data_IF_871368542167
#
_entry.id   IF_871368542167
#
_cell.length_a   1.000
_cell.length_b   1.000
_cell.length_c   1.000
_cell.angle_alpha   90.00
_cell.angle_beta   90.00
_cell.angle_gamma   90.00
#
_symmetry.space_group_name_H-M   'P 1'
#
loop_
_entity.id
_entity.type
_entity.pdbx_description
1 polymer ?
#
# COMPACT_ATOMS: atom_id res chain seq x y z
N UNK A 1 -0.74 -24.50 43.20
CA UNK A 1 -0.14 -23.42 41.81
C UNK A 1 0.92 -24.15 41.58
N UNK A 2 1.35 -24.96 40.66
CA UNK A 2 2.77 -25.42 40.52
C UNK A 2 2.97 -24.83 39.29
N UNK A 3 4.29 -24.02 39.64
CA UNK A 3 4.86 -23.28 37.91
C UNK A 3 5.44 -24.20 37.88
N UNK A 4 5.39 -25.08 36.62
CA UNK A 4 5.69 -26.11 35.87
C UNK A 4 7.41 -25.27 35.04
N UNK A 5 8.41 -25.05 35.41
CA UNK A 5 9.46 -25.18 34.78
C UNK A 5 10.10 -26.35 34.74
N UNK A 6 9.67 -26.36 33.48
CA UNK A 6 9.97 -27.23 31.96
C UNK A 6 12.16 -27.08 32.05
N UNK A 7 12.35 -27.62 32.52
CA UNK A 7 13.76 -28.04 32.33
C UNK A 7 14.36 -28.15 30.86
N UNK A 8 15.83 -26.79 30.59
CA UNK A 8 16.28 -27.10 29.78
C UNK A 8 16.73 -28.46 28.58
N UNK A 9 17.27 -29.57 29.81
CA UNK A 9 17.05 -30.70 29.77
C UNK A 9 15.78 -31.81 28.88
N UNK A 10 15.01 -31.45 29.06
CA UNK A 10 13.71 -31.87 28.15
C UNK A 10 13.30 -31.46 26.72
N UNK A 11 13.79 -30.02 26.36
CA UNK A 11 13.92 -29.69 25.63
C UNK A 11 14.94 -29.99 24.63
N UNK A 12 16.00 -29.77 25.21
CA UNK A 12 17.31 -30.82 24.13
C UNK A 12 17.28 -32.20 24.20
N UNK A 13 16.25 -32.93 24.71
CA UNK A 13 16.34 -33.91 24.81
C UNK A 13 15.34 -33.84 23.48
N UNK A 14 14.04 -33.74 23.67
CA UNK A 14 13.14 -33.51 22.36
C UNK A 14 13.65 -32.99 20.55
N UNK A 15 14.32 -32.14 21.12
CA UNK A 15 15.29 -31.71 19.94
C UNK A 15 16.43 -32.97 19.52
N UNK A 16 16.83 -33.62 20.21
CA UNK A 16 17.64 -34.96 19.75
C UNK A 16 16.40 -35.69 19.01
N UNK A 17 15.92 -35.77 19.70
CA UNK A 17 14.56 -36.73 18.67
C UNK A 17 14.09 -36.53 17.30
N UNK A 18 14.21 -35.17 17.03
CA UNK A 18 13.61 -34.72 15.70
C UNK A 18 14.63 -35.10 14.48
N UNK A 19 14.42 -36.47 13.76
CA UNK A 19 14.56 -36.25 12.50
C UNK A 19 15.51 -35.37 11.65
N UNK A 20 16.92 -35.35 11.76
CA UNK A 20 17.77 -34.27 10.84
C UNK A 20 17.93 -35.05 9.94
N UNK A 21 17.53 -36.20 9.17
CA UNK A 21 18.66 -36.93 8.52
C UNK A 21 18.06 -36.05 6.95
N UNK A 22 17.19 -35.13 6.74
CA UNK A 22 17.31 -34.35 5.26
C UNK A 22 17.15 -32.68 5.51
N UNK A 23 18.44 -32.39 6.24
CA UNK A 23 18.01 -31.04 5.85
C UNK A 23 19.46 -30.20 5.59
N UNK A 24 18.62 -30.08 4.35
CA UNK A 24 19.57 -29.12 3.11
C UNK A 24 19.90 -27.46 3.41
N UNK A 25 19.12 -26.92 4.04
CA UNK A 25 19.11 -25.38 4.35
C UNK A 25 18.39 -25.17 5.39
N UNK A 26 18.88 -23.72 5.76
CA UNK A 26 18.27 -23.21 6.93
C UNK A 26 16.86 -22.86 7.07
N UNK A 27 16.21 -22.62 5.94
CA UNK A 27 14.40 -22.94 6.04
C UNK A 27 14.25 -24.65 6.27
N UNK A 28 14.68 -25.00 6.53
CA UNK A 28 14.41 -26.62 6.87
C UNK A 28 14.48 -26.75 8.37
N UNK A 29 15.93 -26.07 9.03
CA UNK A 29 16.15 -25.82 10.26
C UNK A 29 15.48 -25.44 10.79
N UNK A 30 15.11 -24.37 10.66
CA UNK A 30 13.60 -22.83 11.25
C UNK A 30 12.54 -23.71 11.34
N UNK A 31 12.32 -24.49 10.36
CA UNK A 31 10.63 -24.89 9.88
C UNK A 31 10.54 -25.83 10.65
N UNK A 32 11.49 -26.97 10.80
CA UNK A 32 11.39 -28.22 11.55
C UNK A 32 11.33 -27.67 13.18
N UNK A 33 12.13 -26.47 13.43
CA UNK A 33 12.08 -26.11 14.84
C UNK A 33 10.88 -25.11 15.32
N UNK A 34 10.01 -24.64 14.33
CA UNK A 34 8.65 -23.64 14.60
C UNK A 34 7.60 -24.90 14.51
N UNK A 35 7.57 -25.97 13.64
CA UNK A 35 6.72 -26.78 13.80
C UNK A 35 6.86 -27.55 15.33
N UNK A 36 7.61 -28.19 15.73
CA UNK A 36 8.13 -28.55 16.52
C UNK A 36 7.88 -27.87 17.92
N UNK A 37 7.76 -26.72 18.14
CA UNK A 37 7.45 -25.81 19.27
C UNK A 37 6.12 -25.04 18.55
N UNK A 38 5.78 -25.51 17.98
CA UNK A 38 4.28 -24.74 17.05
C UNK A 38 2.96 -24.49 18.52
N UNK A 39 3.28 -25.85 19.41
CA UNK A 39 2.12 -25.16 20.10
C UNK A 39 2.43 -24.74 21.62
N UNK A 40 3.68 -24.13 21.45
CA UNK A 40 4.15 -22.86 22.41
C UNK A 40 3.42 -21.72 21.98
N UNK A 41 3.65 -21.14 20.72
CA UNK A 41 2.94 -20.35 20.26
C UNK A 41 1.21 -19.83 20.66
N UNK A 42 1.67 -19.21 21.86
CA UNK A 42 0.37 -18.57 21.87
C UNK A 42 -0.61 -17.14 21.16
N UNK A 43 -1.66 -17.38 21.01
CA UNK A 43 -2.46 -16.16 20.18
C UNK A 43 -2.14 -15.00 20.84
N UNK A 44 -1.90 -14.63 22.43
CA UNK A 44 -1.87 -13.65 23.31
C UNK A 44 -0.32 -13.04 23.94
N UNK A 45 0.70 -13.99 23.64
CA UNK A 45 1.63 -14.01 24.25
C UNK A 45 2.71 -13.62 22.61
N UNK A 46 3.73 -12.50 22.74
CA UNK A 46 4.48 -12.32 21.64
C UNK A 46 5.16 -13.81 21.46
N UNK A 47 5.46 -14.35 20.48
CA UNK A 47 5.82 -15.42 19.55
C UNK A 47 7.42 -15.91 19.89
N UNK A 48 7.25 -16.94 20.22
CA UNK A 48 8.71 -17.13 20.74
C UNK A 48 9.49 -16.71 19.77
N UNK A 49 9.58 -17.33 18.87
CA UNK A 49 10.17 -16.74 17.14
C UNK A 49 10.70 -15.46 17.37
N UNK A 50 9.86 -14.47 17.36
CA UNK A 50 10.26 -13.19 17.64
C UNK A 50 10.65 -12.70 18.77
N UNK A 51 10.73 -13.04 19.72
CA UNK A 51 11.29 -13.08 20.82
C UNK A 51 12.95 -13.31 21.58
N UNK A 52 12.78 -14.46 20.78
CA UNK A 52 14.11 -14.44 20.23
C UNK A 52 14.89 -14.07 19.17
N UNK A 53 14.60 -13.75 18.28
CA UNK A 53 14.90 -13.19 16.53
C UNK A 53 15.50 -14.08 16.30
N UNK A 54 14.69 -15.35 15.60
CA UNK A 54 15.37 -16.34 15.37
C UNK A 54 15.71 -16.07 13.79
N UNK A 55 14.82 -15.71 13.18
CA UNK A 55 14.15 -15.59 11.52
C UNK A 55 14.77 -14.14 11.78
N UNK A 56 15.51 -13.58 10.91
CA UNK A 56 15.54 -12.31 10.19
C UNK A 56 14.29 -11.21 9.88
N UNK A 57 14.17 -9.72 10.63
CA UNK A 57 13.08 -8.92 10.35
C UNK A 57 12.83 -8.99 9.14
N UNK A 58 12.51 -9.88 8.05
CA UNK A 58 11.71 -9.06 6.50
C UNK A 58 10.39 -9.94 6.23
N UNK A 59 9.93 -8.83 5.21
CA UNK A 59 8.68 -9.93 5.33
C UNK A 59 8.33 -10.88 4.63
N UNK A 60 9.34 -11.36 3.72
CA UNK A 60 9.66 -12.83 3.69
C UNK A 60 9.38 -13.43 4.75
N UNK A 61 10.64 -13.87 5.56
CA UNK A 61 10.53 -14.48 6.88
C UNK A 61 9.24 -14.82 7.53
N UNK A 62 8.33 -13.54 7.67
CA UNK A 62 7.42 -13.50 8.27
C UNK A 62 6.45 -13.83 7.52
N UNK A 63 5.85 -13.69 6.29
CA UNK A 63 4.71 -14.66 5.54
C UNK A 63 5.30 -16.27 5.08
N UNK A 64 6.53 -16.82 5.36
CA UNK A 64 6.76 -17.92 5.16
C UNK A 64 6.54 -18.36 6.95
N UNK A 65 7.01 -17.62 7.99
CA UNK A 65 6.76 -18.35 9.10
C UNK A 65 5.40 -18.44 9.41
N UNK A 66 3.95 -17.73 9.14
CA UNK A 66 2.94 -17.36 9.02
C UNK A 66 2.38 -18.62 8.51
N UNK A 67 2.98 -19.37 7.05
CA UNK A 67 2.74 -20.27 6.81
C UNK A 67 3.09 -21.93 7.08
N UNK A 68 4.24 -21.64 7.21
CA UNK A 68 4.40 -22.68 8.75
C UNK A 68 3.84 -23.04 9.64
N UNK A 69 3.31 -22.02 10.44
CA UNK A 69 2.94 -21.70 11.50
C UNK A 69 1.19 -22.71 11.00
N UNK A 70 0.70 -22.46 9.90
CA UNK A 70 -0.38 -22.67 9.46
C UNK A 70 -0.43 -24.25 9.12
N UNK A 71 0.49 -24.87 9.15
CA UNK A 71 0.65 -26.46 9.06
C UNK A 71 0.88 -26.94 7.24
N UNK A 72 1.23 -25.98 6.91
CA UNK A 72 1.66 -26.42 5.09
C UNK A 72 2.78 -27.12 5.17
N UNK A 73 2.34 -28.17 4.28
CA UNK A 73 3.25 -29.57 4.24
C UNK A 73 4.46 -29.43 3.03
N UNK A 74 4.34 -28.55 2.05
CA UNK A 74 5.44 -27.90 1.39
C UNK A 74 7.07 -27.67 1.89
N UNK A 75 7.90 -28.20 0.76
CA UNK A 75 9.41 -28.37 1.06
C UNK A 75 9.62 -26.97 1.88
N UNK A 76 10.31 -26.59 2.68
CA UNK A 76 10.86 -25.50 3.14
C UNK A 76 11.46 -24.66 2.74
N UNK A 77 12.13 -24.82 2.02
CA UNK A 77 13.11 -24.20 1.01
C UNK A 77 11.81 -23.63 -0.03
N UNK A 78 11.04 -24.54 -1.00
CA UNK A 78 10.10 -24.29 -1.90
C UNK A 78 9.14 -22.89 -1.02
N UNK A 79 8.80 -23.26 -0.01
CA UNK A 79 7.66 -22.11 0.51
C UNK A 79 8.08 -21.02 0.65
N UNK A 80 9.76 -21.12 1.31
CA UNK A 80 10.56 -19.86 1.23
C UNK A 80 10.59 -18.67 -0.23
N UNK A 81 11.04 -19.60 -0.90
CA UNK A 81 10.93 -18.70 -2.35
C UNK A 81 9.26 -18.22 -2.90
N UNK A 82 8.68 -19.21 -2.71
CA UNK A 82 6.82 -18.81 -3.13
C UNK A 82 6.85 -17.36 -2.33
N UNK A 83 7.04 -17.43 -0.79
CA UNK A 83 6.86 -16.20 -0.55
C UNK A 83 6.86 -14.96 -1.12
N UNK A 84 8.55 -15.19 -1.66
CA UNK A 84 9.49 -13.84 -2.15
C UNK A 84 8.60 -14.06 -3.49
N UNK A 85 7.65 -14.59 -3.89
CA UNK A 85 7.40 -14.17 -5.28
C UNK A 85 6.14 -14.01 -4.79
N UNK A 86 5.41 -14.30 -3.84
CA UNK A 86 3.56 -13.71 -3.52
C UNK A 86 4.15 -12.41 -3.10
N UNK A 87 5.07 -11.65 -2.89
CA UNK A 87 5.43 -10.41 -2.06
C UNK A 87 5.66 -9.54 -3.32
N UNK A 88 6.44 -9.46 -4.50
CA UNK A 88 6.98 -9.10 -5.51
C UNK A 88 5.67 -9.11 -5.98
N UNK A 89 5.14 -9.66 -6.51
CA UNK A 89 3.81 -9.58 -6.99
C UNK A 89 2.60 -8.74 -6.34
N UNK A 90 2.57 -8.77 -5.06
CA UNK A 90 1.83 -7.66 -4.18
C UNK A 90 2.50 -6.31 -4.78
N UNK A 91 3.30 -5.89 -4.31
CA UNK A 91 4.58 -4.93 -4.54
C UNK A 91 3.95 -4.28 -6.01
N UNK A 92 4.14 -4.91 -7.16
CA UNK A 92 3.73 -5.19 -8.50
C UNK A 92 2.87 -4.45 -8.38
N UNK A 93 1.41 -5.34 -8.14
CA UNK A 93 0.19 -4.96 -7.80
C UNK A 93 -0.24 -3.65 -7.36
N UNK A 94 0.40 -3.33 -6.21
CA UNK A 94 0.03 -2.04 -5.35
C UNK A 94 0.89 -0.98 -6.64
N UNK A 95 1.77 -1.23 -6.54
CA UNK A 95 2.54 -0.20 -7.96
C UNK A 95 1.59 0.19 -8.78
N UNK A 96 1.13 -0.66 -9.66
CA UNK A 96 -0.10 -0.45 -10.36
C UNK A 96 -1.45 0.42 -9.99
N UNK A 97 -1.84 -0.05 -8.86
CA UNK A 97 -2.35 1.03 -8.53
C UNK A 97 -2.65 2.31 -8.09
N UNK A 98 -1.63 2.29 -7.55
CA UNK A 98 -0.90 3.64 -7.00
C UNK A 98 -0.45 4.72 -8.68
N UNK A 99 -0.08 3.87 -9.71
CA UNK A 99 -0.11 4.55 -10.61
C UNK A 99 -1.52 4.91 -11.56
N UNK A 100 -2.43 4.03 -11.33
CA UNK A 100 -4.22 4.23 -12.17
C UNK A 100 -4.19 5.32 -11.41
N UNK A 101 -4.74 5.16 -9.76
CA UNK A 101 -4.83 6.32 -9.45
C UNK A 101 -4.34 7.68 -9.80
N UNK A 102 -3.06 8.20 -9.94
CA UNK A 102 -2.41 9.16 -10.12
C UNK A 102 -3.17 9.36 -11.50
N UNK A 103 -2.92 8.70 -12.64
CA UNK A 103 -3.91 8.98 -14.23
C UNK A 103 -5.20 9.05 -14.01
N UNK A 104 -5.99 8.48 -13.32
CA UNK A 104 -7.69 8.80 -12.68
C UNK A 104 -7.62 10.32 -12.31
N UNK A 105 -6.57 10.42 -11.66
CA UNK A 105 -6.49 12.21 -10.77
C UNK A 105 -6.13 12.92 -11.65
N UNK A 106 -5.32 12.95 -12.69
CA UNK A 106 -5.05 13.59 -13.59
C UNK A 106 -6.02 13.95 -15.13
N UNK A 107 -6.44 12.51 -15.53
CA UNK A 107 -7.34 12.70 -15.86
C UNK A 107 -8.45 13.66 -15.44
N UNK A 108 -9.35 13.33 -14.09
CA UNK A 108 -10.05 14.74 -13.48
C UNK A 108 -9.80 16.09 -13.76
N UNK A 109 -8.00 16.60 -13.14
CA UNK A 109 -7.89 17.59 -13.45
C UNK A 109 -7.69 18.35 -14.63
N UNK A 110 -7.49 17.30 -16.06
CA UNK A 110 -7.47 17.88 -16.81
C UNK A 110 -8.72 17.95 -17.93
N UNK A 111 -9.92 17.36 -17.13
CA UNK A 111 -11.42 18.13 -17.35
C UNK A 111 -11.54 19.23 -17.00
N UNK A 112 -11.28 18.62 -15.31
CA UNK A 112 -11.81 20.55 -14.87
C UNK A 112 -10.98 21.50 -15.57
N UNK A 113 -9.62 21.54 -16.30
CA UNK A 113 -8.68 22.69 -17.22
C UNK A 113 -9.57 22.94 -17.74
N UNK A 114 -10.06 21.99 -18.81
CA UNK A 114 -10.68 22.14 -20.01
C UNK A 114 -12.34 22.82 -20.24
N UNK A 115 -13.18 21.93 -18.56
CA UNK A 115 -14.38 22.75 -18.69
C UNK A 115 -14.45 24.52 -18.04
N UNK A 116 -12.85 24.82 -17.35
CA UNK A 116 -13.05 25.93 -17.09
C UNK A 116 -12.78 27.22 -17.76
N UNK A 117 -11.92 26.84 -18.72
CA UNK A 117 -11.52 27.03 -20.36
C UNK A 117 -12.58 27.52 -21.14
N UNK A 118 -13.53 26.10 -21.56
CA UNK A 118 -14.77 26.70 -22.25
C UNK A 118 -15.85 27.61 -21.43
N UNK A 119 -15.67 27.61 -19.96
CA UNK A 119 -16.49 28.56 -19.17
C UNK A 119 -16.23 29.96 -19.25
N UNK A 120 -14.83 30.01 -19.20
CA UNK A 120 -14.05 31.63 -19.17
C UNK A 120 -14.17 31.75 -20.86
N UNK A 121 -13.93 31.47 -21.94
CA UNK A 121 -14.78 31.36 -23.54
C UNK A 121 -16.02 31.59 -23.69
N UNK A 122 -17.09 30.99 -23.11
CA UNK A 122 -18.28 31.38 -23.31
C UNK A 122 -18.66 32.56 -22.42
N UNK A 123 -18.11 33.33 -21.24
CA UNK A 123 -18.20 34.36 -20.29
C UNK A 123 -17.73 35.49 -21.29
N UNK A 124 -16.51 35.14 -21.91
CA UNK A 124 -16.40 36.15 -23.00
C UNK A 124 -17.08 36.61 -23.70
N UNK A 125 -17.69 35.51 -24.90
CA UNK A 125 -18.21 35.67 -25.80
C UNK A 125 -19.61 36.04 -25.46
N UNK A 126 -20.21 35.53 -24.06
CA UNK A 126 -21.47 36.60 -23.99
C UNK A 126 -21.51 38.19 -23.09
N UNK A 127 -19.75 38.08 -22.94
CA UNK A 127 -19.71 39.96 -22.54
C UNK A 127 -19.59 40.46 -24.02
N UNK A 128 -19.03 40.10 -24.85
CA UNK A 128 -18.85 40.70 -26.46
C UNK A 128 -19.99 40.75 -26.95
N UNK A 129 -21.14 40.17 -26.83
CA UNK A 129 -22.55 40.14 -26.81
C UNK A 129 -23.50 40.81 -26.78
N UNK A 130 -22.49 41.95 -25.39
CA UNK A 130 -23.63 42.72 -25.15
C UNK A 130 -23.42 44.14 -26.26
N UNK A 131 -24.65 45.06 -26.35
CA UNK A 131 -24.52 45.82 -27.01
C UNK A 131 -24.95 47.45 -25.58
N UNK A 132 -24.81 48.55 -26.06
CA UNK A 132 -24.40 49.87 -25.09
C UNK A 132 -25.96 50.09 -25.35
N UNK A 133 -27.10 49.42 -25.67
CA UNK A 133 -28.68 49.39 -24.73
C UNK A 133 -29.07 48.01 -24.52
N UNK A 134 -28.12 47.45 -24.33
CA UNK A 134 -28.25 46.35 -23.40
C UNK A 134 -28.62 46.79 -21.44
N UNK A 135 -29.52 46.12 -20.79
CA UNK A 135 -29.89 46.41 -19.29
C UNK A 135 -28.65 46.72 -18.43
N UNK A 136 -28.89 47.80 -17.49
CA UNK A 136 -27.63 47.49 -16.61
C UNK A 136 -27.41 46.07 -16.06
N UNK A 137 -28.70 45.61 -15.20
CA UNK A 137 -28.45 44.49 -14.50
C UNK A 137 -27.96 43.15 -15.32
N UNK A 138 -28.06 43.20 -16.78
CA UNK A 138 -27.53 41.76 -17.61
C UNK A 138 -25.93 42.13 -18.10
N UNK A 139 -25.25 43.54 -18.31
CA UNK A 139 -24.10 43.94 -18.18
C UNK A 139 -23.33 43.74 -16.92
N UNK A 140 -23.90 43.19 -15.81
CA UNK A 140 -23.16 43.52 -13.84
C UNK A 140 -23.28 41.96 -13.97
N UNK A 141 -24.30 41.25 -14.59
CA UNK A 141 -24.39 40.01 -14.52
C UNK A 141 -23.44 39.01 -15.07
N UNK A 142 -23.60 39.56 -16.25
CA UNK A 142 -22.29 39.08 -17.46
C UNK A 142 -20.92 39.32 -16.53
N UNK A 143 -20.51 40.81 -16.57
CA UNK A 143 -19.42 41.07 -15.52
C UNK A 143 -18.75 40.18 -14.45
N UNK A 144 -19.84 39.76 -13.71
CA UNK A 144 -19.44 39.15 -12.60
C UNK A 144 -19.29 37.41 -12.84
N UNK A 145 -19.66 37.02 -14.19
CA UNK A 145 -19.68 35.68 -14.75
C UNK A 145 -18.44 35.74 -15.22
N UNK A 146 -18.21 36.62 -15.94
CA UNK A 146 -16.31 36.46 -16.53
C UNK A 146 -15.39 36.39 -15.38
N UNK A 147 -15.79 37.57 -14.14
CA UNK A 147 -14.80 37.79 -12.84
C UNK A 147 -14.65 36.59 -12.64
N UNK A 148 -16.22 35.69 -12.03
CA UNK A 148 -16.35 34.24 -11.06
C UNK A 148 -14.96 33.21 -12.56
N UNK A 149 -15.21 33.16 -13.49
CA UNK A 149 -14.77 32.43 -14.35
C UNK A 149 -13.17 32.30 -14.51
N UNK A 150 -12.59 33.68 -13.96
CA UNK A 150 -11.16 34.20 -14.22
C UNK A 150 -10.84 33.71 -13.47
N UNK A 151 -11.63 33.99 -11.95
CA UNK A 151 -10.68 33.42 -10.71
C UNK A 151 -10.52 32.40 -10.80
N UNK A 152 -11.59 31.40 -11.14
CA UNK A 152 -11.68 29.99 -10.90
C UNK A 152 -10.71 29.26 -11.81
N UNK A 153 -10.51 29.65 -13.11
CA UNK A 153 -9.43 29.69 -13.77
C UNK A 153 -8.04 30.07 -13.38
N UNK A 154 -7.78 31.47 -13.35
CA UNK A 154 -6.48 31.73 -12.49
C UNK A 154 -6.27 30.36 -11.08
N UNK A 155 -6.72 30.14 -10.30
CA UNK A 155 -6.38 29.43 -8.94
C UNK A 155 -6.26 27.73 -9.46
N UNK A 156 -6.43 26.86 -10.62
CA UNK A 156 -6.39 25.96 -11.22
C UNK A 156 -5.30 26.10 -12.09
N UNK A 157 -4.96 27.09 -12.50
CA UNK A 157 -3.12 27.54 -13.08
C UNK A 157 -2.55 27.81 -12.39
N UNK A 158 -3.16 28.18 -11.20
CA UNK A 158 -1.80 28.22 -10.09
C UNK A 158 -1.15 26.90 -9.17
N UNK A 159 -2.53 26.27 -8.93
CA UNK A 159 -2.20 24.90 -8.75
C UNK A 159 -1.36 24.26 -9.42
N UNK A 160 -1.34 24.08 -10.89
CA UNK A 160 -1.05 23.26 -11.38
C UNK A 160 0.60 23.56 -11.73
N UNK A 161 0.82 25.21 -11.48
CA UNK A 161 2.35 25.38 -11.93
C UNK A 161 2.94 25.18 -10.58
N UNK A 162 2.12 25.05 -9.12
CA UNK A 162 3.28 24.57 -8.22
C UNK A 162 2.87 23.54 -7.95
N UNK A 163 2.13 22.39 -8.74
CA UNK A 163 2.37 21.21 -8.59
C UNK A 163 4.04 20.37 -9.73
N UNK A 164 4.28 21.77 -10.75
CA UNK A 164 4.92 21.37 -11.72
C UNK A 164 6.49 21.78 -10.78
N UNK A 165 6.29 22.53 -10.15
CA UNK A 165 7.89 23.23 -9.24
C UNK A 165 8.44 21.94 -8.15
N UNK A 166 7.37 20.84 -7.62
CA UNK A 166 7.85 20.30 -6.53
C UNK A 166 8.42 19.04 -7.11
N UNK A 167 8.75 18.78 -8.36
CA UNK A 167 9.35 17.51 -9.47
C UNK A 167 10.94 17.96 -10.07
#
# INVERSE_FOLDING_TARGET
MACNNLSMARYLYSLRQTDMSNIETRTHVYSKLITHFRDKVKPTTPDWVDTIKLLPDTPQWKLWKTKVLEGNSKDAKVLYDECGVTLHDQEVHAAELRNHEKEMTAQLARRMYEDAQNELAAAKVARDALDLNSPPEELLSVQARVRAAEDAFNLLEGERIANLQIH
#
